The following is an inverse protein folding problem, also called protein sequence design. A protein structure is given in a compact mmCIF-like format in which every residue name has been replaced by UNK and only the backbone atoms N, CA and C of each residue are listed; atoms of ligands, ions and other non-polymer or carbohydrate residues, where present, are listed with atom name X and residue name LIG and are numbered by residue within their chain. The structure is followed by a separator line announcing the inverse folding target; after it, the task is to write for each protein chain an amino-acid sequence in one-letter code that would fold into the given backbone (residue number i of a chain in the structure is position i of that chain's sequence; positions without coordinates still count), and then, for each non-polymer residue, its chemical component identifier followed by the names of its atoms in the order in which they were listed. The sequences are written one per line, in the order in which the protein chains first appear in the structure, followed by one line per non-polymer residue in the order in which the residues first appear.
data_IF_303178111947
#
_entry.id   IF_303178111947
#
_cell.length_a   1.000
_cell.length_b   1.000
_cell.length_c   1.000
_cell.angle_alpha   90.00
_cell.angle_beta   90.00
_cell.angle_gamma   90.00
#
_symmetry.space_group_name_H-M   'P 1'
#
loop_
_entity.id
_entity.type
_entity.pdbx_description
1 polymer ?
#
# COMPACT_ATOMS: atom_id res chain seq x y z
N UNK A 1 11.97 -16.28 -7.68
CA UNK A 1 11.46 -17.29 -6.64
C UNK A 1 11.58 -16.74 -5.21
N UNK A 2 10.06 -16.02 -5.75
CA UNK A 2 9.54 -15.42 -4.39
C UNK A 2 9.18 -16.47 -3.43
N UNK A 3 9.79 -16.64 -2.37
CA UNK A 3 8.92 -17.45 -0.97
C UNK A 3 8.03 -17.72 -0.83
N UNK A 4 6.54 -17.79 -0.90
CA UNK A 4 5.45 -17.47 -0.72
C UNK A 4 5.39 -18.21 1.36
N UNK A 5 5.50 -16.89 1.79
CA UNK A 5 5.77 -16.91 3.29
C UNK A 5 4.29 -17.46 3.64
N UNK A 6 4.20 -18.82 4.52
CA UNK A 6 2.77 -19.79 4.55
C UNK A 6 2.21 -18.63 5.32
N UNK A 7 0.84 -18.39 4.75
CA UNK A 7 -0.56 -17.56 4.95
C UNK A 7 -0.17 -16.21 4.32
N UNK A 8 0.34 -16.01 3.56
CA UNK A 8 0.50 -14.51 2.76
C UNK A 8 -0.64 -14.42 1.75
N UNK A 9 -1.54 -13.31 2.18
CA UNK A 9 -3.09 -12.70 1.51
C UNK A 9 -2.64 -11.76 0.55
N UNK A 10 -2.81 -11.23 -0.62
CA UNK A 10 -2.93 -10.44 -1.09
C UNK A 10 -2.83 -10.50 -2.96
N UNK A 11 -2.83 -9.55 -3.92
CA UNK A 11 -2.69 -9.84 -5.29
C UNK A 11 -1.87 -8.61 -5.91
N UNK A 12 -1.90 -8.31 -7.03
CA UNK A 12 -1.09 -8.01 -8.23
C UNK A 12 0.66 -8.54 -8.26
N UNK A 13 1.03 -7.60 -8.97
CA UNK A 13 2.58 -8.39 -8.72
C UNK A 13 3.70 -6.94 -8.55
N UNK A 14 4.71 -7.05 -7.64
CA UNK A 14 5.83 -6.68 -7.50
C UNK A 14 6.35 -5.44 -7.99
N UNK A 15 6.46 -5.61 -9.62
CA UNK A 15 6.83 -5.00 -10.55
C UNK A 15 5.97 -3.58 -11.02
N UNK A 16 4.82 -4.17 -10.60
CA UNK A 16 3.64 -2.79 -11.01
C UNK A 16 3.10 -2.53 -10.30
N UNK A 17 1.79 -3.15 -9.60
CA UNK A 17 1.41 -3.00 -8.04
C UNK A 17 0.79 -3.95 -7.41
N UNK A 18 1.08 -4.22 -6.11
CA UNK A 18 1.13 -5.34 -5.48
C UNK A 18 0.46 -4.50 -3.96
N UNK A 19 -0.35 -5.30 -3.49
CA UNK A 19 -0.88 -5.17 -1.97
C UNK A 19 -0.82 -6.65 -1.39
N UNK A 20 -0.06 -6.74 -0.50
CA UNK A 20 -0.03 -7.98 0.62
C UNK A 20 -0.35 -7.59 2.28
N UNK A 21 -0.76 -8.47 2.51
CA UNK A 21 -0.59 -9.11 4.05
C UNK A 21 -0.27 -10.34 4.55
N UNK A 22 0.59 -10.40 5.87
CA UNK A 22 1.44 -11.53 6.38
C UNK A 22 0.88 -11.56 7.38
N UNK A 23 -0.39 -12.29 8.14
CA UNK A 23 -0.49 -12.41 9.46
C UNK A 23 0.50 -13.14 10.37
N UNK A 24 0.44 -12.56 11.86
CA UNK A 24 1.18 -12.60 12.51
C UNK A 24 0.91 -12.94 13.54
N UNK A 25 -0.59 -12.93 14.11
CA UNK A 25 -1.11 -12.96 15.18
C UNK A 25 -2.14 -14.47 15.04
N UNK A 26 -2.69 -15.09 16.46
CA UNK A 26 -3.64 -15.97 16.19
C UNK A 26 -4.89 -16.00 15.68
N UNK A 27 -5.49 -14.54 15.63
CA UNK A 27 -6.75 -14.33 15.18
C UNK A 27 -6.61 -13.54 13.81
N UNK A 28 -5.09 -13.27 13.58
CA UNK A 28 -5.07 -13.37 11.99
C UNK A 28 -4.95 -11.58 11.63
N UNK A 29 -5.86 -10.54 12.56
CA UNK A 29 -5.92 -9.71 12.80
C UNK A 29 -4.65 -8.23 12.51
N UNK A 30 -3.68 -8.72 13.08
CA UNK A 30 -2.33 -8.36 13.01
C UNK A 30 -1.03 -8.90 12.34
N UNK A 31 -0.85 -8.34 12.11
CA UNK A 31 0.48 -8.93 10.84
C UNK A 31 1.30 -7.58 10.19
N UNK A 32 1.98 -8.00 8.73
CA UNK A 32 3.01 -7.43 7.64
C UNK A 32 2.09 -6.57 6.70
N UNK A 33 1.88 -5.40 6.94
CA UNK A 33 0.94 -4.87 5.70
C UNK A 33 2.29 -4.23 5.00
N UNK A 34 2.02 -4.76 3.74
CA UNK A 34 2.90 -4.46 2.44
C UNK A 34 2.45 -3.96 0.81
N UNK A 35 2.64 -2.67 0.77
CA UNK A 35 2.75 -2.63 -0.65
C UNK A 35 3.80 -2.27 -1.28
N UNK A 36 3.57 -2.42 -2.72
CA UNK A 36 4.58 -2.54 -3.76
C UNK A 36 4.52 -1.36 -5.11
N UNK A 37 4.91 -0.65 -5.26
CA UNK A 37 4.59 0.65 -6.34
C UNK A 37 5.78 0.47 -7.22
N UNK A 38 5.54 -0.20 -8.06
CA UNK A 38 6.70 0.25 -9.46
C UNK A 38 8.04 -0.65 -9.07
N UNK A 39 7.70 -1.90 -8.30
CA UNK A 39 9.00 -2.35 -7.75
C UNK A 39 9.34 -1.86 -6.48
N UNK A 40 9.21 -0.90 -5.55
CA UNK A 40 9.38 -0.17 -4.56
C UNK A 40 8.65 -0.58 -3.14
N UNK A 41 8.78 -1.49 -2.34
CA UNK A 41 8.13 -1.74 -1.29
C UNK A 41 8.12 -0.27 -0.72
N UNK A 42 6.93 -0.09 0.09
CA UNK A 42 6.86 1.52 0.71
C UNK A 42 6.29 1.43 2.05
N UNK A 43 5.85 0.00 2.32
CA UNK A 43 5.58 -0.53 4.55
C UNK A 43 6.92 -0.74 4.75
N UNK A 44 7.10 -0.01 6.48
CA UNK A 44 7.93 -0.54 6.92
C UNK A 44 8.45 -1.68 7.54
N UNK A 45 7.58 -3.20 7.12
CA UNK A 45 7.87 -4.24 7.40
C UNK A 45 7.22 -4.30 9.13
N UNK A 46 7.11 -3.34 9.95
CA UNK A 46 6.43 -3.65 11.50
C UNK A 46 4.89 -4.50 11.76
N UNK A 47 4.61 -4.54 12.68
CA UNK A 47 3.40 -5.55 12.65
C UNK A 47 2.25 -4.45 12.89
N UNK A 48 1.21 -4.84 12.15
CA UNK A 48 0.36 -3.73 12.48
C UNK A 48 -1.18 -4.62 11.98
N UNK A 49 -1.85 -3.71 12.71
CA UNK A 49 -3.28 -4.08 12.09
C UNK A 49 -4.07 -4.02 10.86
N UNK A 50 -4.81 -4.69 10.53
CA UNK A 50 -5.21 -5.41 9.02
C UNK A 50 -6.35 -3.90 8.50
N UNK A 51 -7.14 -3.68 9.32
CA UNK A 51 -8.43 -2.93 9.03
C UNK A 51 -8.18 -1.75 9.18
N UNK A 52 -7.49 -0.68 9.15
CA UNK A 52 -7.27 0.52 8.95
C UNK A 52 -6.85 0.55 7.63
N UNK A 53 -5.46 -0.25 7.60
CA UNK A 53 -5.08 -0.32 5.45
C UNK A 53 -6.18 -0.74 4.99
N UNK A 54 -6.61 -1.52 5.47
CA UNK A 54 -8.13 -2.16 4.41
C UNK A 54 -8.83 -0.79 3.89
N UNK A 55 -9.30 -0.58 5.18
CA UNK A 55 -10.79 1.05 4.82
C UNK A 55 -9.67 2.17 4.00
N UNK A 56 -8.49 2.41 4.11
CA UNK A 56 -7.49 3.50 3.67
C UNK A 56 -7.61 3.26 2.19
N UNK A 57 -6.78 2.08 1.67
CA UNK A 57 -7.34 1.37 0.44
C UNK A 57 -8.90 1.14 0.20
N UNK A 58 -9.51 1.05 0.46
CA UNK A 58 -10.93 1.13 -0.09
C UNK A 58 -11.58 2.32 -0.76
N UNK A 59 -11.03 2.99 0.39
CA UNK A 59 -11.35 4.23 -0.20
C UNK A 59 -10.35 5.19 -1.55
N UNK A 60 -9.42 4.58 -1.08
CA UNK A 60 -8.38 4.69 -2.49
C UNK A 60 -8.99 4.43 -3.94
N UNK A 61 -8.99 3.08 -3.90
CA UNK A 61 -9.90 2.78 -4.70
C UNK A 61 -11.32 3.12 -5.36
N UNK A 62 -11.92 3.39 -4.35
CA UNK A 62 -13.55 3.91 -4.85
C UNK A 62 -13.38 5.38 -5.37
N UNK A 63 -12.61 6.31 -4.92
CA UNK A 63 -12.06 7.55 -5.61
C UNK A 63 -11.44 7.53 -6.77
N UNK A 64 -10.43 6.16 -7.19
CA UNK A 64 -9.82 5.94 -8.18
C UNK A 64 -11.08 5.13 -9.24
N UNK A 65 -11.87 4.42 -8.98
CA UNK A 65 -13.45 4.36 -9.50
C UNK A 65 -13.82 5.10 -9.89
N UNK A 66 -14.44 6.66 -9.73
CA UNK A 66 -15.11 7.71 -10.33
C UNK A 66 -14.43 8.36 -11.10
N UNK A 67 -15.15 8.71 -12.57
CA UNK A 67 -14.68 9.06 -13.67
C UNK A 67 -14.13 10.72 -13.17
N UNK A 68 -12.66 10.98 -14.23
CA UNK A 68 -12.38 12.33 -13.98
C UNK A 68 -11.07 11.68 -13.46
N UNK A 69 -10.04 13.24 -12.94
CA UNK A 69 -9.17 13.65 -12.47
C UNK A 69 -8.60 14.21 -11.28
N UNK A 70 -7.94 13.53 -9.98
CA UNK A 70 -7.33 14.53 -8.82
C UNK A 70 -6.24 14.52 -9.31
N UNK A 71 -5.93 15.79 -8.54
CA UNK A 71 -4.88 16.96 -8.63
C UNK A 71 -4.03 16.23 -7.17
N UNK A 72 -3.07 16.66 -7.34
CA UNK A 72 -1.60 16.15 -6.43
C UNK A 72 -2.52 16.48 -4.87
N UNK A 73 -3.07 15.09 -4.31
CA UNK A 73 -3.34 15.41 -2.80
C UNK A 73 -2.30 14.56 -1.71
N UNK A 74 -1.90 14.60 -0.68
CA UNK A 74 -1.56 14.10 0.63
C UNK A 74 -2.02 12.93 0.20
N UNK A 75 -1.23 11.66 0.71
CA UNK A 75 -2.15 10.33 1.03
C UNK A 75 -1.71 10.11 2.34
N UNK A 76 -2.24 10.21 3.21
CA UNK A 76 -1.72 9.46 4.66
C UNK A 76 -2.84 8.15 4.41
N UNK A 77 -1.63 7.16 5.13
CA UNK A 77 -2.18 5.49 5.04
C UNK A 77 -1.85 5.25 6.49
N UNK A 78 -1.02 6.07 7.56
CA UNK A 78 -0.67 5.66 9.16
C UNK A 78 0.36 4.53 9.20
N UNK A 79 0.76 4.50 10.25
CA UNK A 79 1.53 3.37 10.93
C UNK A 79 2.48 3.18 10.50
N UNK A 80 2.20 1.87 9.67
CA UNK A 80 3.56 1.30 8.51
C UNK A 80 4.35 2.46 7.71
N UNK A 81 3.45 3.19 7.04
CA UNK A 81 3.67 4.45 5.72
C UNK A 81 4.29 5.70 6.58
N UNK A 82 4.30 5.89 8.24
CA UNK A 82 4.34 7.28 8.34
C UNK A 82 5.91 7.57 8.52
N UNK A 83 7.06 6.81 7.91
CA UNK A 83 8.34 6.86 7.27
C UNK A 83 8.11 7.80 6.21
N UNK A 84 7.37 7.87 5.46
CA UNK A 84 7.05 8.42 3.87
C UNK A 84 6.03 9.78 4.39
N UNK A 85 6.63 10.56 3.26
CA UNK A 85 5.59 11.90 2.93
C UNK A 85 4.96 11.27 1.42
N UNK A 86 3.76 10.47 1.28
CA UNK A 86 2.84 10.37 0.60
C UNK A 86 1.96 11.14 0.10
N UNK A 87 2.13 11.15 -1.37
CA UNK A 87 0.85 11.90 -1.94
C UNK A 87 0.94 11.04 -3.12
N UNK A 88 -0.66 11.59 -3.75
CA UNK A 88 -1.29 10.76 -5.55
C UNK A 88 -1.66 11.62 -5.81
N UNK A 89 -1.73 11.24 -7.09
CA UNK A 89 -2.74 11.71 -8.47
C UNK A 89 -3.49 11.10 -9.03
N UNK A 90 -4.74 11.66 -9.32
CA UNK A 90 -4.91 10.45 -10.64
C UNK A 90 -5.50 11.09 -11.89
N UNK A 91 -5.00 10.50 -13.00
CA UNK A 91 -6.23 10.82 -14.17
C UNK A 91 -6.88 9.98 -14.84
N UNK A 92 -7.68 10.02 -15.82
CA UNK A 92 -8.28 8.99 -16.82
C UNK A 92 -7.57 7.69 -16.82
N UNK A 93 -5.92 7.57 -16.89
CA UNK A 93 -5.67 5.95 -17.53
C UNK A 93 -4.50 5.71 -15.96
N UNK A 94 -3.99 6.46 -15.05
CA UNK A 94 -2.99 6.20 -14.65
C UNK A 94 -3.43 6.75 -12.99
N UNK A 95 -2.47 6.14 -12.22
CA UNK A 95 -2.89 7.03 -10.47
C UNK A 95 -0.91 6.81 -10.55
N UNK A 96 -0.69 8.16 -10.06
CA UNK A 96 0.37 8.24 -9.77
C UNK A 96 0.94 8.45 -7.88
N UNK A 97 1.68 7.53 -7.57
CA UNK A 97 2.36 7.54 -6.07
C UNK A 97 3.47 8.29 -6.52
N UNK A 98 3.95 9.15 -5.84
CA UNK A 98 4.93 10.24 -5.39
C UNK A 98 5.32 9.94 -3.96
N UNK A 99 6.20 9.88 -3.41
CA UNK A 99 6.79 9.52 -2.16
C UNK A 99 8.35 9.95 -1.92
N UNK A 100 8.92 10.25 -0.55
CA UNK A 100 9.90 10.52 -0.29
C UNK A 100 10.32 9.92 0.93
N UNK A 101 11.52 9.13 1.52
CA UNK A 101 11.70 9.15 3.02
C UNK A 101 11.80 10.30 3.99
N UNK A 102 10.97 10.61 5.40
CA UNK A 102 10.83 11.56 5.96
C UNK A 102 12.46 11.40 6.30
N UNK A 103 13.18 12.53 7.17
CA UNK A 103 14.29 12.79 7.89
C UNK A 103 14.59 12.51 8.90
N UNK A 104 15.51 11.58 9.55
CA UNK A 104 15.75 10.98 10.55
C UNK A 104 15.86 11.45 11.47
N UNK A 105 15.71 12.98 11.67
CA UNK A 105 15.10 14.00 13.05
C UNK A 105 13.90 13.35 12.99
N UNK A 106 13.00 13.28 12.33
CA UNK A 106 11.73 13.51 12.33
C UNK A 106 10.63 12.37 12.60
N UNK A 107 11.81 10.64 11.82
CA UNK A 107 10.69 9.68 12.24
C UNK A 107 12.09 8.33 13.22
N UNK A 108 13.35 8.71 12.66
CA UNK A 108 14.11 7.63 13.34
C UNK A 108 14.99 7.16 12.19
N UNK A 109 15.23 5.83 12.37
CA UNK A 109 16.28 5.33 10.86
C UNK A 109 14.91 4.16 10.24
N UNK A 110 14.98 4.95 8.86
CA UNK A 110 13.67 4.28 8.25
C UNK A 110 14.54 2.69 7.36
N UNK A 111 13.37 2.15 6.91
CA UNK A 111 13.64 0.79 7.03
C UNK A 111 14.73 0.71 5.64
N UNK A 112 15.80 -0.38 5.84
CA UNK A 112 16.99 -0.69 4.64
C UNK A 112 16.75 -0.48 2.99
N UNK A 113 14.97 -0.64 2.83
CA UNK A 113 14.67 -0.58 1.35
C UNK A 113 14.15 0.54 1.07
N UNK A 114 14.12 1.57 1.88
CA UNK A 114 12.84 2.93 1.78
C UNK A 114 13.92 3.69 1.08
N UNK A 115 13.75 4.23 -0.21
CA UNK A 115 14.57 5.33 -0.77
C UNK A 115 15.48 6.32 0.25
N UNK A 116 16.80 6.83 -0.46
CA UNK A 116 17.29 7.62 0.94
C UNK A 116 16.15 9.00 1.18
N UNK A 117 16.29 9.74 2.14
CA UNK A 117 15.83 10.89 2.50
C UNK A 117 15.87 11.80 1.80
N UNK A 118 14.99 12.87 0.94
CA UNK A 118 15.15 13.88 0.10
C UNK A 118 15.11 13.23 -1.22
N UNK A 119 15.57 12.04 -1.21
CA UNK A 119 15.22 11.10 -2.77
C UNK A 119 13.78 11.14 -3.11
N UNK A 120 13.09 11.72 -4.31
CA UNK A 120 11.82 12.11 -4.74
C UNK A 120 11.66 10.48 -5.28
N UNK A 121 10.78 9.36 -5.32
CA UNK A 121 10.06 8.34 -6.34
C UNK A 121 8.91 8.86 -6.73
N UNK A 122 8.28 8.50 -7.51
CA UNK A 122 7.71 8.75 -9.10
C UNK A 122 7.09 7.84 -9.54
N UNK A 123 6.34 7.25 -9.21
CA UNK A 123 5.91 5.66 -10.06
C UNK A 123 4.36 6.10 -10.57
N UNK A 124 4.16 5.59 -11.84
CA UNK A 124 3.12 5.49 -12.31
C UNK A 124 2.41 3.82 -12.45
N UNK A 125 1.45 3.73 -12.13
CA UNK A 125 0.26 2.86 -12.03
C UNK A 125 -0.72 2.96 -12.79
N UNK A 126 -1.12 1.67 -13.81
CA UNK A 126 -2.25 1.89 -14.82
C UNK A 126 -3.30 1.91 -14.11
N UNK A 127 -4.46 3.29 -13.74
CA UNK A 127 -5.28 3.22 -13.35
C UNK A 127 -6.45 1.64 -12.89
N UNK A 128 -6.68 1.02 -13.99
CA UNK A 128 -7.13 -0.40 -13.98
C UNK A 128 -6.37 -1.07 -13.64
N UNK A 129 -5.24 -1.21 -13.58
CA UNK A 129 -4.31 -2.04 -13.03
C UNK A 129 -4.34 -2.21 -11.40
N UNK A 130 -4.51 -0.29 -10.76
CA UNK A 130 -4.50 -0.50 -9.21
C UNK A 130 -5.91 -0.79 -8.71
N UNK A 131 -7.25 -0.66 -9.65
CA UNK A 131 -8.55 -0.92 -9.33
C UNK A 131 -8.58 -2.29 -9.15
N UNK A 132 -8.21 -3.26 -10.57
CA UNK A 132 -8.10 -4.50 -9.97
C UNK A 132 -7.44 -5.63 -9.51
N UNK A 133 -6.27 -4.81 -8.73
CA UNK A 133 -5.50 -5.49 -7.88
C UNK A 133 -5.89 -5.20 -6.20
N UNK A 134 -6.83 -4.07 -6.44
CA UNK A 134 -7.22 -3.87 -4.97
C UNK A 134 -8.81 -4.82 -4.85
N UNK A 135 -9.46 -4.71 -6.03
CA UNK A 135 -10.35 -5.78 -6.00
C UNK A 135 -10.39 -7.02 -5.63
N UNK A 136 -8.85 -7.48 -6.55
CA UNK A 136 -8.62 -9.01 -6.07
C UNK A 136 -8.18 -9.70 -5.21
N UNK A 137 -7.66 -8.53 -3.99
CA UNK A 137 -7.12 -8.64 -2.30
C UNK A 137 -8.23 -8.15 -1.30
N UNK A 138 -9.20 -7.25 -1.62
CA UNK A 138 -10.18 -7.41 -1.20
C UNK A 138 -10.93 -7.90 -0.40
N UNK A 139 -11.42 -9.69 -1.21
CA UNK A 139 -11.84 -10.59 -0.70
C UNK A 139 -11.19 -11.17 0.72
N UNK A 140 -9.68 -11.38 0.16
CA UNK A 140 -8.69 -12.24 1.19
C UNK A 140 -8.67 -11.74 2.05
N UNK A 141 -8.39 -10.19 2.42
CA UNK A 141 -8.50 -9.39 3.45
C UNK A 141 -9.47 -9.27 4.67
N UNK A 142 -10.95 -8.75 3.63
CA UNK A 142 -12.29 -8.95 4.60
C UNK A 142 -12.50 -10.57 5.04
N UNK A 143 -11.92 -11.64 4.50
CA UNK A 143 -11.77 -12.96 5.16
C UNK A 143 -10.99 -13.06 6.27
N UNK A 144 -9.88 -12.41 6.48
CA UNK A 144 -9.00 -12.60 7.68
C UNK A 144 -9.36 -11.33 8.92
N UNK A 145 -10.37 -10.64 8.66
CA UNK A 145 -11.19 -9.60 9.45
C UNK A 145 -12.32 -10.57 10.01
N UNK A 146 -12.59 -11.48 9.91
CA UNK A 146 -13.76 -12.13 10.02
C UNK A 146 -15.38 -11.80 9.89
N UNK A 147 -15.34 -10.78 8.69
CA UNK A 147 -16.47 -9.91 8.86
C UNK A 147 -17.57 -10.68 7.68
N UNK A 148 -18.65 -11.20 8.54
CA UNK A 148 -19.73 -11.68 7.40
C UNK A 148 -20.21 -10.43 6.97
N UNK A 149 -20.35 -11.15 5.52
CA UNK A 149 -21.09 -9.78 4.07
C UNK A 149 -22.65 -9.96 4.29
#
# INVERSE_FOLDING_TARGET
MGAETDGTVGAGSIADFRVEFTPRSQDQRFGIFQVYVGGLAIGDGSTTALHPHYRDFQRLCDLAQKPGVRERERLILGDTFDHLDLNWRLTNADVFFTFTTRPAHVWGDPPPWAPAPGVWARVKVARSTFISTWRAAQPQFFQLMGLQG
#
